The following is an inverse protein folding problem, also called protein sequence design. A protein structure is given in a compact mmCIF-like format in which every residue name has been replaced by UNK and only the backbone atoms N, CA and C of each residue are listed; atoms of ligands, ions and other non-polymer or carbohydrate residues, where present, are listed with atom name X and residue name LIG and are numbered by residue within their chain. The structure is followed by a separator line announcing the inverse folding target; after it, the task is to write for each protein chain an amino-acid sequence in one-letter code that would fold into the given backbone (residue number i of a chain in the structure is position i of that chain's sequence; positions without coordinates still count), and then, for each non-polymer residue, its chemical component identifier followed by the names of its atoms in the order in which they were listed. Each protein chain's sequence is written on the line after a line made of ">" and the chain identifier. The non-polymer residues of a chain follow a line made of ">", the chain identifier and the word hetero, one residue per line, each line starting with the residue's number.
data_IF_680816650316
#
_entry.id   IF_680816650316
#
_cell.length_a   1.000
_cell.length_b   1.000
_cell.length_c   1.000
_cell.angle_alpha   90.00
_cell.angle_beta   90.00
_cell.angle_gamma   90.00
#
_symmetry.space_group_name_H-M   'P 1'
#
loop_
_entity.id
_entity.type
_entity.pdbx_description
1 polymer ?
#
# COMPACT_ATOMS: atom_id res chain seq x y z
N UNK A 1 25.24 27.88 -37.89
CA UNK A 1 24.60 26.84 -36.94
C UNK A 1 24.27 27.55 -35.73
N UNK A 2 22.94 28.20 -35.40
CA UNK A 2 22.68 29.26 -34.96
C UNK A 2 23.08 28.59 -32.72
N UNK A 3 23.80 29.13 -32.32
CA UNK A 3 23.80 28.79 -30.60
C UNK A 3 22.44 28.93 -30.24
N UNK A 4 21.42 29.24 -30.46
CA UNK A 4 20.33 28.99 -29.80
C UNK A 4 19.63 27.92 -30.31
N UNK A 5 19.73 26.75 -31.44
CA UNK A 5 19.59 25.57 -31.84
C UNK A 5 20.07 24.46 -30.88
N UNK A 6 21.09 24.90 -30.48
CA UNK A 6 21.80 24.35 -29.38
C UNK A 6 21.27 24.30 -27.95
N UNK A 7 20.95 25.47 -27.57
CA UNK A 7 20.60 25.84 -26.18
C UNK A 7 19.23 24.93 -26.19
N UNK A 8 18.17 24.99 -27.46
CA UNK A 8 17.17 24.03 -27.25
C UNK A 8 17.15 22.19 -26.91
N UNK A 9 18.16 21.64 -27.88
CA UNK A 9 18.78 20.58 -27.34
C UNK A 9 19.19 20.52 -26.18
N UNK A 10 19.54 20.75 -25.03
CA UNK A 10 20.37 20.99 -23.81
C UNK A 10 18.99 21.19 -22.81
N UNK A 11 17.77 21.73 -23.10
CA UNK A 11 16.95 21.61 -22.32
C UNK A 11 15.67 20.31 -22.47
N UNK A 12 15.82 19.80 -23.62
CA UNK A 12 15.08 18.44 -23.86
C UNK A 12 15.53 17.38 -23.23
N UNK A 13 16.79 17.79 -22.85
CA UNK A 13 17.46 16.12 -22.31
C UNK A 13 17.40 16.58 -20.61
N UNK A 14 17.18 17.38 -19.73
CA UNK A 14 16.42 17.47 -18.57
C UNK A 14 15.15 16.95 -17.91
N UNK A 15 14.42 17.15 -18.96
CA UNK A 15 12.82 16.73 -19.19
C UNK A 15 12.79 15.09 -18.68
N UNK A 16 13.57 14.41 -18.56
CA UNK A 16 13.83 12.85 -18.50
C UNK A 16 13.57 12.58 -16.71
N UNK A 17 12.71 13.10 -16.43
CA UNK A 17 12.02 12.57 -15.07
C UNK A 17 11.42 11.60 -15.05
N UNK A 18 13.01 10.35 -14.77
CA UNK A 18 12.30 9.21 -14.55
C UNK A 18 11.72 8.96 -13.42
N UNK A 19 10.90 8.27 -13.17
CA UNK A 19 10.08 8.01 -12.21
C UNK A 19 10.89 6.99 -11.56
N UNK A 20 11.59 6.72 -10.94
CA UNK A 20 12.57 6.31 -9.96
C UNK A 20 11.71 5.19 -9.28
N UNK A 21 11.38 4.14 -9.30
CA UNK A 21 10.57 3.38 -8.05
C UNK A 21 11.13 3.58 -6.67
N UNK A 22 10.25 3.83 -5.70
CA UNK A 22 10.80 4.34 -4.35
C UNK A 22 10.83 2.49 -3.78
N UNK A 23 11.79 2.86 -2.74
CA UNK A 23 12.45 1.64 -1.70
C UNK A 23 11.66 1.84 -0.55
N UNK A 24 11.04 1.03 -0.06
CA UNK A 24 10.64 0.34 1.47
C UNK A 24 10.64 -0.52 1.99
N UNK A 25 10.92 -0.62 3.46
CA UNK A 25 11.43 -1.84 3.99
C UNK A 25 9.76 -2.68 4.03
N UNK A 26 9.84 -3.78 4.38
CA UNK A 26 8.61 -5.04 4.56
C UNK A 26 8.67 -4.97 5.94
N UNK A 27 7.75 -5.02 6.69
CA UNK A 27 7.15 -5.74 8.09
C UNK A 27 5.85 -6.95 7.60
N UNK A 28 6.33 -7.83 9.04
CA UNK A 28 5.33 -9.13 9.02
C UNK A 28 4.25 -8.45 10.22
N UNK A 29 2.95 -8.34 9.59
CA UNK A 29 2.10 -8.17 10.80
C UNK A 29 1.03 -9.10 11.30
N UNK A 30 0.09 -9.17 12.40
CA UNK A 30 -0.69 -9.96 12.94
C UNK A 30 -1.86 -9.41 13.24
N UNK A 31 -3.22 -9.79 13.17
CA UNK A 31 -4.66 -9.20 13.36
C UNK A 31 -4.72 -8.73 14.53
N UNK A 32 -3.67 -9.09 15.48
CA UNK A 32 -3.61 -8.05 16.77
C UNK A 32 -2.77 -6.70 16.68
N UNK A 33 -2.27 -6.14 15.59
CA UNK A 33 -1.28 -5.24 15.16
C UNK A 33 -0.07 -5.36 16.26
N UNK A 34 0.82 -7.04 15.99
CA UNK A 34 1.76 -7.02 16.87
C UNK A 34 2.53 -7.24 15.45
N UNK A 35 3.48 -6.50 14.96
CA UNK A 35 5.07 -6.55 13.95
C UNK A 35 6.13 -6.65 14.16
N UNK A 36 6.67 -7.41 12.70
CA UNK A 36 8.01 -7.27 13.06
C UNK A 36 8.52 -6.97 11.68
N UNK A 37 9.79 -6.74 11.44
CA UNK A 37 10.56 -6.38 10.56
C UNK A 37 10.99 -7.56 9.65
N UNK A 38 10.50 -7.91 8.32
CA UNK A 38 10.99 -8.77 7.18
C UNK A 38 12.66 -8.65 7.66
N UNK A 39 13.38 -9.88 7.60
CA UNK A 39 15.17 -9.51 7.64
C UNK A 39 15.43 -10.78 6.93
N UNK A 40 17.12 -10.33 6.34
CA UNK A 40 17.45 -11.36 5.77
C UNK A 40 19.36 -11.41 6.53
N UNK A 41 19.03 -12.23 7.74
CA UNK A 41 19.97 -12.15 8.92
C UNK A 41 19.62 -10.77 9.49
N UNK A 42 20.74 -9.92 9.05
CA UNK A 42 20.35 -8.98 10.36
C UNK A 42 20.06 -7.39 9.69
N UNK A 43 20.04 -7.61 8.23
CA UNK A 43 19.45 -6.56 6.96
C UNK A 43 17.75 -6.55 7.09
N UNK A 44 17.22 -5.17 7.41
CA UNK A 44 15.71 -5.69 6.74
C UNK A 44 15.58 -5.52 5.49
N UNK A 45 14.46 -6.59 4.94
CA UNK A 45 14.06 -6.73 3.80
C UNK A 45 14.20 -5.65 2.97
N UNK A 46 13.83 -5.01 1.80
CA UNK A 46 13.69 -4.16 0.67
C UNK A 46 12.84 -4.28 -0.39
N UNK A 47 11.86 -3.21 -0.81
CA UNK A 47 11.40 -3.84 -2.26
C UNK A 47 11.07 -2.33 -2.97
N UNK A 48 10.82 -2.20 -4.28
CA UNK A 48 11.19 -1.46 -5.07
C UNK A 48 9.29 -1.24 -5.57
N UNK A 49 8.87 0.11 -5.85
CA UNK A 49 7.23 0.31 -6.27
C UNK A 49 7.54 1.29 -5.83
N UNK A 50 6.00 1.80 -5.77
CA UNK A 50 5.15 3.24 -6.05
C UNK A 50 4.52 3.65 -5.29
N UNK A 51 4.29 4.52 -4.64
CA UNK A 51 2.75 5.02 -3.65
C UNK A 51 1.52 5.44 -4.87
N UNK A 52 0.81 4.94 -4.58
CA UNK A 52 -0.63 5.30 -5.54
C UNK A 52 -1.92 5.52 -4.30
N UNK A 53 -2.47 6.30 -4.73
CA UNK A 53 -4.11 6.15 -4.16
C UNK A 53 -5.30 5.52 -4.95
N UNK A 54 -6.26 5.11 -4.07
CA UNK A 54 -7.48 4.64 -5.10
C UNK A 54 -8.28 5.28 -4.47
N UNK A 55 -9.12 6.12 -4.97
CA UNK A 55 -10.08 6.97 -4.64
C UNK A 55 -11.51 6.50 -5.12
N UNK A 56 -12.33 6.75 -4.08
CA UNK A 56 -13.71 6.04 -4.24
C UNK A 56 -14.40 7.42 -4.00
N UNK A 57 -14.89 8.03 -3.42
CA UNK A 57 -15.26 9.37 -3.82
C UNK A 57 -15.08 10.14 -3.71
N UNK A 58 -15.24 11.49 -4.26
CA UNK A 58 -14.36 12.84 -4.33
C UNK A 58 -13.26 13.31 -3.22
N UNK A 59 -13.84 12.89 -2.06
CA UNK A 59 -12.59 13.12 -1.34
C UNK A 59 -12.12 11.74 -0.34
N UNK A 60 -12.41 10.35 -0.45
CA UNK A 60 -11.90 9.35 0.42
C UNK A 60 -11.03 8.49 -0.51
N UNK A 61 -10.19 8.31 -0.09
CA UNK A 61 -8.78 7.31 -0.71
C UNK A 61 -8.40 6.84 0.27
N UNK A 62 -7.40 5.69 -0.55
CA UNK A 62 -6.87 3.95 0.11
C UNK A 62 -5.14 4.59 -0.67
N UNK A 63 -4.36 5.10 0.30
CA UNK A 63 -2.91 4.86 0.01
C UNK A 63 -2.19 3.45 0.11
N UNK A 64 -1.41 3.00 -0.91
CA UNK A 64 -1.15 1.87 -0.96
C UNK A 64 0.03 1.91 -2.04
N UNK A 65 0.95 0.86 -1.55
CA UNK A 65 2.62 0.83 -2.42
C UNK A 65 2.37 -0.24 -3.30
N UNK A 66 2.23 0.24 -4.53
CA UNK A 66 2.48 -0.32 -6.10
C UNK A 66 3.50 -1.72 -6.30
N UNK A 67 3.59 -2.69 -5.46
CA UNK A 67 4.62 -3.49 -5.95
C UNK A 67 5.33 -3.97 -6.79
N UNK A 68 6.74 -3.69 -7.36
CA UNK A 68 7.32 -3.79 -8.34
C UNK A 68 7.30 -5.32 -8.26
N UNK A 69 7.13 -6.10 -9.12
CA UNK A 69 6.94 -7.88 -9.36
C UNK A 69 5.33 -8.18 -9.27
N UNK A 70 4.47 -7.11 -8.76
CA UNK A 70 3.29 -7.72 -8.82
C UNK A 70 2.91 -8.55 -7.45
N UNK A 71 1.87 -9.85 -7.55
CA UNK A 71 1.20 -10.17 -6.91
C UNK A 71 2.33 -11.57 -6.16
N UNK A 72 2.67 -11.84 -7.23
CA UNK A 72 4.04 -12.75 -6.98
C UNK A 72 4.83 -12.03 -6.40
N UNK A 73 5.36 -11.30 -5.97
CA UNK A 73 6.02 -10.73 -4.89
C UNK A 73 5.73 -10.25 -3.90
N UNK A 74 4.35 -10.50 -3.87
CA UNK A 74 3.49 -10.50 -2.59
C UNK A 74 3.51 -11.52 -1.65
N UNK A 75 3.11 -12.80 -2.92
CA UNK A 75 2.92 -13.79 -2.57
C UNK A 75 4.05 -14.37 -1.65
N UNK A 76 5.55 -14.15 -2.06
CA UNK A 76 6.96 -14.78 -1.87
C UNK A 76 6.91 -13.97 -0.56
N UNK A 77 6.94 -12.91 -0.27
CA UNK A 77 7.13 -11.85 1.02
C UNK A 77 6.48 -12.58 2.57
N UNK A 78 5.00 -12.68 1.94
CA UNK A 78 3.92 -13.22 2.67
C UNK A 78 4.65 -14.87 3.40
N UNK A 79 4.84 -15.49 2.50
CA UNK A 79 5.66 -16.77 2.61
C UNK A 79 7.01 -17.01 3.71
N UNK A 80 7.72 -15.47 3.29
CA UNK A 80 8.55 -15.27 4.16
C UNK A 80 8.06 -14.62 5.60
N UNK A 81 7.29 -13.96 5.45
CA UNK A 81 7.04 -13.86 7.09
C UNK A 81 6.16 -14.54 7.88
N UNK A 82 5.55 -15.80 7.10
CA UNK A 82 5.42 -16.91 7.72
C UNK A 82 6.05 -18.09 8.10
N UNK A 83 6.97 -18.20 7.45
CA UNK A 83 8.57 -18.90 8.10
C UNK A 83 9.27 -18.45 8.64
N UNK A 84 9.14 -17.00 9.07
CA UNK A 84 10.12 -16.28 10.14
C UNK A 84 9.39 -15.94 11.28
N UNK A 85 8.19 -16.07 11.33
CA UNK A 85 7.77 -15.28 12.40
C UNK A 85 6.09 -16.43 13.39
N UNK A 86 5.63 -17.39 12.11
CA UNK A 86 4.84 -18.36 12.07
C UNK A 86 3.67 -17.74 11.58
N UNK A 87 2.56 -18.63 11.08
CA UNK A 87 1.10 -18.48 10.58
C UNK A 87 0.59 -17.03 11.02
N UNK A 88 0.57 -16.80 12.38
CA UNK A 88 -0.11 -15.57 12.55
C UNK A 88 0.53 -14.27 12.23
N UNK A 89 1.96 -14.12 11.05
CA UNK A 89 2.34 -12.94 10.88
C UNK A 89 2.30 -13.12 9.01
N UNK A 90 1.17 -13.49 9.18
CA UNK A 90 0.46 -13.46 7.33
C UNK A 90 0.48 -12.13 6.63
N UNK A 91 0.42 -11.12 7.61
CA UNK A 91 -0.09 -10.02 6.39
C UNK A 91 1.61 -9.43 6.34
N UNK A 92 1.43 -8.96 5.02
CA UNK A 92 3.09 -8.58 4.90
C UNK A 92 2.86 -7.22 4.29
N UNK A 93 3.15 -5.83 4.63
CA UNK A 93 3.20 -4.36 4.39
C UNK A 93 4.24 -3.52 3.91
N UNK A 94 4.50 -2.83 3.52
CA UNK A 94 5.29 -2.05 3.42
C UNK A 94 5.69 -0.76 4.26
N UNK A 95 6.67 -0.17 4.46
CA UNK A 95 7.24 0.83 5.89
C UNK A 95 8.21 1.24 5.09
N UNK A 96 8.05 3.07 5.17
CA UNK A 96 9.00 3.65 4.59
C UNK A 96 10.37 3.82 6.40
N UNK A 97 9.52 3.50 7.80
CA UNK A 97 10.19 3.71 8.57
C UNK A 97 9.42 2.92 9.75
N UNK A 98 10.07 3.40 11.10
CA UNK A 98 9.38 2.61 12.09
C UNK A 98 8.20 3.44 12.51
N UNK A 99 8.14 4.77 12.02
CA UNK A 99 6.91 5.36 12.50
C UNK A 99 5.67 5.88 11.28
N UNK A 100 6.08 4.49 9.95
CA UNK A 100 5.37 4.77 9.05
C UNK A 100 3.88 4.31 9.29
N UNK A 101 2.72 4.64 9.20
CA UNK A 101 1.38 4.33 9.06
C UNK A 101 1.00 2.75 8.66
N UNK A 102 0.00 2.46 8.57
CA UNK A 102 -0.41 1.35 8.30
C UNK A 102 -1.08 1.58 6.93
N UNK A 103 0.21 1.01 6.02
CA UNK A 103 -0.06 0.93 4.34
C UNK A 103 -0.59 -0.67 3.83
N UNK A 104 -1.45 -0.90 2.92
CA UNK A 104 -0.98 -2.13 2.15
C UNK A 104 -0.37 -1.98 0.61
N UNK A 105 0.20 -3.38 0.38
CA UNK A 105 0.55 -3.47 -0.82
C UNK A 105 -0.51 -3.15 -1.82
N UNK A 106 -0.48 -2.89 -3.40
CA UNK A 106 -1.50 -3.57 -3.81
C UNK A 106 -0.65 -3.86 -5.13
N UNK A 107 -1.62 -4.78 -6.54
CA UNK A 107 -0.67 -4.82 -7.83
C UNK A 107 -1.90 -4.44 -8.89
N UNK A 108 -1.77 -4.08 -9.73
CA UNK A 108 -3.10 -4.46 -11.40
C UNK A 108 -4.58 -3.70 -10.90
N UNK A 109 -4.37 -2.92 -9.68
CA UNK A 109 -5.79 -3.16 -9.08
C UNK A 109 -6.50 -3.89 -8.69
N UNK A 110 -5.60 -4.18 -7.68
CA UNK A 110 -5.95 -4.86 -6.30
C UNK A 110 -5.00 -4.47 -5.11
N UNK A 111 -5.91 -4.32 -4.07
CA UNK A 111 -4.71 -4.61 -2.65
C UNK A 111 -4.85 -5.55 -1.65
N UNK A 112 -3.55 -5.86 -1.15
CA UNK A 112 -3.60 -7.16 -0.79
C UNK A 112 -4.61 -6.56 0.59
N UNK A 113 -5.48 -7.47 1.29
CA UNK A 113 -5.88 -7.66 2.01
C UNK A 113 -5.18 -7.66 3.31
N UNK A 114 -5.56 -6.90 4.45
CA UNK A 114 -5.02 -6.56 5.53
C UNK A 114 -5.10 -5.17 6.39
N UNK A 115 -4.23 -4.55 6.78
CA UNK A 115 -4.21 -3.54 7.71
C UNK A 115 -4.08 -2.30 6.98
N UNK A 116 -4.64 -1.17 6.64
CA UNK A 116 -4.65 -0.02 5.89
C UNK A 116 -5.39 1.19 6.43
N UNK A 117 -5.36 2.12 6.22
CA UNK A 117 -5.92 3.62 6.42
C UNK A 117 -6.49 4.30 5.22
N UNK A 118 -8.20 4.23 5.83
CA UNK A 118 -8.81 5.05 4.99
C UNK A 118 -8.43 6.68 4.99
N UNK A 119 -8.40 7.20 4.11
CA UNK A 119 -8.22 8.93 3.99
C UNK A 119 -9.38 9.30 3.93
N UNK A 120 -9.15 11.16 3.80
CA UNK A 120 -9.93 11.99 3.45
C UNK A 120 -9.70 13.55 3.24
N UNK A 121 -10.04 14.16 2.10
CA UNK A 121 -9.58 15.44 1.85
C UNK A 121 -10.41 16.61 2.20
N UNK A 122 -11.35 16.08 2.58
CA UNK A 122 -12.42 17.65 2.79
C UNK A 122 -12.92 17.73 4.17
N UNK A 123 -11.88 17.37 4.88
CA UNK A 123 -11.66 18.53 6.19
C UNK A 123 -10.64 18.46 6.55
N UNK A 124 -9.77 19.82 7.09
CA UNK A 124 -9.02 20.27 7.84
C UNK A 124 -9.23 19.53 9.43
N UNK A 125 -9.55 18.01 9.82
CA UNK A 125 -9.68 17.49 10.46
C UNK A 125 -9.42 15.86 10.19
N UNK A 126 -7.95 15.26 10.41
CA UNK A 126 -8.06 14.06 9.45
C UNK A 126 -8.40 13.12 10.38
N UNK A 127 -9.45 12.55 9.85
CA UNK A 127 -9.91 11.07 10.67
C UNK A 127 -9.35 10.02 10.07
N UNK A 128 -8.29 9.08 10.95
CA UNK A 128 -7.75 8.02 10.48
C UNK A 128 -9.09 7.09 10.50
N UNK A 129 -9.74 6.59 9.39
CA UNK A 129 -10.77 5.28 9.43
C UNK A 129 -9.63 4.37 8.99
N UNK A 130 -9.47 3.16 10.01
CA UNK A 130 -8.49 2.22 10.09
C UNK A 130 -9.99 0.89 9.97
N UNK A 131 -10.01 0.60 8.43
CA UNK A 131 -10.63 -0.60 8.07
C UNK A 131 -10.23 -1.87 8.70
N UNK A 132 -10.88 -1.90 10.09
CA UNK A 132 -10.34 -3.52 10.32
C UNK A 132 -11.66 -4.79 9.67
N UNK A 133 -11.21 -5.63 8.79
CA UNK A 133 -12.22 -6.20 8.33
C UNK A 133 -11.41 -7.60 8.46
N UNK A 134 -11.95 -8.04 9.98
CA UNK A 134 -11.68 -9.52 10.37
C UNK A 134 -12.51 -11.05 9.72
N UNK A 135 -13.47 -10.23 9.47
CA UNK A 135 -14.55 -11.20 8.32
C UNK A 135 -13.67 -12.14 7.16
N UNK A 136 -13.08 -11.03 6.35
CA UNK A 136 -12.44 -11.26 5.36
C UNK A 136 -11.07 -12.38 5.45
N UNK A 137 -10.31 -12.26 6.32
CA UNK A 137 -9.32 -12.84 6.73
C UNK A 137 -9.51 -14.52 7.09
N UNK A 138 -10.68 -14.67 7.17
CA UNK A 138 -10.91 -16.19 7.43
C UNK A 138 -11.05 -17.10 6.51
N UNK A 139 -11.02 -16.21 4.99
CA UNK A 139 -11.67 -16.88 3.68
C UNK A 139 -10.42 -17.16 3.01
N UNK A 140 -9.27 -17.81 2.34
CA UNK A 140 -8.33 -18.02 1.41
C UNK A 140 -8.54 -17.47 0.28
N UNK A 141 -9.68 -17.06 -0.50
CA UNK A 141 -10.51 -16.60 -1.61
C UNK A 141 -10.80 -15.17 -1.15
N UNK A 142 -10.53 -14.45 -0.48
CA UNK A 142 -10.34 -13.20 -0.44
C UNK A 142 -8.85 -12.02 0.22
N UNK A 143 -8.01 -12.92 -0.22
CA UNK A 143 -6.43 -12.30 -0.21
C UNK A 143 -6.40 -11.05 -1.10
N UNK A 144 -7.20 -10.63 -1.86
CA UNK A 144 -7.03 -9.66 -2.31
C UNK A 144 -8.33 -8.82 -2.58
N UNK A 145 -8.02 -7.52 -2.42
CA UNK A 145 -9.77 -6.63 -2.51
C UNK A 145 -9.98 -5.62 -4.12
N UNK A 146 -10.66 -6.27 -4.73
CA UNK A 146 -11.02 -5.24 -5.57
C UNK A 146 -11.58 -4.24 -5.28
N UNK A 147 -11.46 -2.96 -6.66
CA UNK A 147 -12.13 -1.55 -6.33
C UNK A 147 -12.91 -1.25 -5.86
N UNK A 148 -14.35 -2.11 -6.64
CA UNK A 148 -15.67 -2.58 -6.31
C UNK A 148 -15.99 -3.17 -5.08
N UNK A 149 -15.29 -4.13 -4.38
CA UNK A 149 -15.30 -4.78 -3.42
C UNK A 149 -15.27 -3.85 -1.80
N UNK A 150 -14.03 -2.85 -2.30
CA UNK A 150 -14.06 -1.88 -1.16
C UNK A 150 -14.91 -1.08 -1.31
N UNK A 151 -15.17 -0.31 -2.56
CA UNK A 151 -16.30 0.54 -2.86
C UNK A 151 -17.66 0.53 -1.59
N UNK A 152 -18.02 -0.99 -2.46
CA UNK A 152 -19.17 -1.34 -1.37
C UNK A 152 -19.00 -1.13 -0.08
N UNK A 153 -17.88 -1.73 0.45
CA UNK A 153 -17.70 -1.22 2.19
C UNK A 153 -17.65 -0.09 2.71
N UNK A 154 -16.70 0.68 1.92
CA UNK A 154 -16.83 2.13 2.48
C UNK A 154 -18.14 2.66 2.21
N UNK A 155 -19.13 2.02 1.60
CA UNK A 155 -20.71 2.92 1.15
C UNK A 155 -21.19 2.52 2.48
N UNK A 156 -21.25 1.38 2.85
CA UNK A 156 -22.06 0.37 3.97
C UNK A 156 -21.49 1.02 5.06
N UNK A 157 -20.19 1.69 5.50
CA UNK A 157 -19.61 2.12 7.11
C UNK A 157 -19.70 3.69 6.90
N UNK A 158 -20.41 4.59 5.54
CA UNK A 158 -20.91 5.28 5.33
C UNK A 158 -22.29 5.52 5.76
N UNK A 159 -22.68 4.73 5.75
CA UNK A 159 -24.53 4.51 5.68
C UNK A 159 -24.44 4.29 7.18
N UNK A 160 -23.80 3.45 7.96
CA UNK A 160 -23.95 3.08 9.50
C UNK A 160 -23.63 4.40 10.75
N UNK A 161 -22.64 5.22 9.99
CA UNK A 161 -22.29 6.50 10.46
C UNK A 161 -23.20 7.69 10.38
N UNK A 162 -24.27 7.47 9.06
CA UNK A 162 -25.35 8.19 8.87
C UNK A 162 -25.99 8.51 9.82
N UNK A 163 -26.55 7.08 10.79
CA UNK A 163 -27.29 6.78 11.51
C UNK A 163 -27.15 6.99 12.98
N UNK A 164 -26.11 7.47 13.50
CA UNK A 164 -25.55 8.28 14.73
C UNK A 164 -25.20 10.04 14.68
#
# INVERSE_FOLDING_TARGET
>A
MNFFKKLLILTIFLQCHYSLAETVNVYCSNISHNWKWLKNGNKKVTVDGSWKEMVFFPAVFIEFFDLKGGINKIEELTHECIKQYGDAYYIVQPANNFMSEWHTFGSNGYLLNGLFIIQSHNVSYGYSLYMFNTELLQNTYSKYLSYEEIAEKIQKLRIDQSYL
#
